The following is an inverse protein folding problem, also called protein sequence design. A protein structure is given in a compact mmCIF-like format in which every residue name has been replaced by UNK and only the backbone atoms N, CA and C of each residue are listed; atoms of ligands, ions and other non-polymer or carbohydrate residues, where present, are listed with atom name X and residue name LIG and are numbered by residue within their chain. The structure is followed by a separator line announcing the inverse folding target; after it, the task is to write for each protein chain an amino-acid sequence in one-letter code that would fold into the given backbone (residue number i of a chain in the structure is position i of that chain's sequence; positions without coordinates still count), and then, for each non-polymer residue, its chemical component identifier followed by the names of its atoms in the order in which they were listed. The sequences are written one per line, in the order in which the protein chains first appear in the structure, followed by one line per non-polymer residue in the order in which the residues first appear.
data_IF_139949156411
#
_entry.id   IF_139949156411
#
_cell.length_a   1.000
_cell.length_b   1.000
_cell.length_c   1.000
_cell.angle_alpha   90.00
_cell.angle_beta   90.00
_cell.angle_gamma   90.00
#
_symmetry.space_group_name_H-M   'P 1'
#
loop_
_entity.id
_entity.type
_entity.pdbx_description
1 polymer ?
#
# COMPACT_ATOMS: atom_id res chain seq x y z
N UNK A 1 17.15 1.73 5.42
CA UNK A 1 16.62 1.88 6.93
C UNK A 1 15.31 1.11 7.39
N UNK A 2 15.18 -0.13 8.54
CA UNK A 2 14.01 -0.66 8.34
C UNK A 2 13.18 0.18 10.02
N UNK A 3 11.97 0.28 9.22
CA UNK A 3 11.13 0.68 10.12
C UNK A 3 9.88 -0.20 10.86
N UNK A 4 9.38 -0.41 11.81
CA UNK A 4 8.33 -1.72 12.34
C UNK A 4 7.45 -0.39 13.29
N UNK A 5 5.94 -0.80 12.69
CA UNK A 5 5.45 -0.12 13.31
C UNK A 5 4.20 -0.85 14.14
N UNK A 6 4.06 -0.83 15.21
CA UNK A 6 2.45 -1.67 15.89
C UNK A 6 1.61 -0.38 16.11
N UNK A 7 0.25 -0.89 16.13
CA UNK A 7 -0.86 0.08 16.44
C UNK A 7 -0.83 0.33 17.91
N UNK A 8 -1.00 1.57 18.27
CA UNK A 8 -1.62 1.75 19.73
C UNK A 8 -2.37 1.47 19.99
N UNK A 9 -3.73 0.79 19.00
CA UNK A 9 -4.76 0.37 19.90
C UNK A 9 -5.16 -0.91 18.84
N UNK A 10 -5.86 -2.29 19.38
CA UNK A 10 -6.10 -3.11 18.95
C UNK A 10 -7.23 -2.75 17.60
N UNK A 11 -7.60 -1.49 17.59
CA UNK A 11 -8.99 -1.60 17.18
C UNK A 11 -9.14 -1.56 16.00
N UNK A 12 -7.44 -1.41 15.47
CA UNK A 12 -7.33 -1.28 13.27
C UNK A 12 -6.94 -2.55 12.76
N UNK A 13 -7.10 -2.28 11.54
CA UNK A 13 -7.28 -3.68 10.62
C UNK A 13 -5.66 -4.34 10.77
N UNK A 14 -4.78 -3.82 11.15
CA UNK A 14 -3.71 -4.41 11.35
C UNK A 14 -2.91 -4.69 11.95
N UNK A 15 -2.23 -5.57 12.49
CA UNK A 15 -1.52 -5.78 13.79
C UNK A 15 -0.02 -5.15 13.55
N UNK A 16 0.71 -5.33 12.39
CA UNK A 16 2.01 -5.07 12.23
C UNK A 16 2.49 -4.37 10.58
N UNK A 17 2.94 -3.33 10.74
CA UNK A 17 3.29 -2.62 9.56
C UNK A 17 5.00 -2.94 9.46
N UNK A 18 5.94 -3.41 8.35
CA UNK A 18 7.23 -2.90 8.18
C UNK A 18 7.23 -2.02 6.67
N UNK A 19 8.37 -1.60 6.94
CA UNK A 19 8.76 -0.94 5.89
C UNK A 19 10.71 -0.41 5.74
N UNK A 20 10.67 -0.82 4.50
CA UNK A 20 12.55 -0.53 4.86
C UNK A 20 12.39 0.88 3.49
N UNK A 21 13.13 1.85 3.84
CA UNK A 21 13.05 3.19 3.12
C UNK A 21 14.64 3.76 3.26
N UNK A 22 14.79 3.85 2.26
CA UNK A 22 16.38 4.72 1.76
C UNK A 22 16.40 6.26 2.39
N UNK A 23 17.80 6.58 2.67
CA UNK A 23 17.59 8.01 3.91
C UNK A 23 17.50 8.81 2.31
N UNK A 24 17.01 8.42 1.09
CA UNK A 24 16.57 9.31 -0.21
C UNK A 24 15.13 9.36 -0.20
N UNK A 25 14.63 8.43 0.29
CA UNK A 25 12.99 8.00 0.71
C UNK A 25 12.39 7.24 -0.71
N UNK A 26 13.46 6.52 -0.86
CA UNK A 26 13.12 5.49 -1.40
C UNK A 26 12.88 4.24 -0.60
N UNK A 27 11.72 3.91 -1.35
CA UNK A 27 11.05 2.34 -0.82
C UNK A 27 11.61 1.32 -1.17
N UNK A 28 12.02 0.28 -0.65
CA UNK A 28 12.40 -0.69 -1.02
C UNK A 28 11.58 -2.42 -1.10
N UNK A 29 10.93 -1.92 0.20
CA UNK A 29 10.23 -3.09 0.47
C UNK A 29 9.41 -2.37 1.26
N UNK A 30 7.57 -3.50 1.69
CA UNK A 30 6.89 -3.41 3.05
C UNK A 30 6.16 -4.86 3.21
N UNK A 31 5.86 -4.94 4.51
CA UNK A 31 5.15 -5.92 4.75
C UNK A 31 3.75 -5.12 5.71
N UNK A 32 3.20 -6.33 5.88
CA UNK A 32 1.40 -5.73 6.31
C UNK A 32 1.23 -7.36 6.91
N UNK A 33 0.72 -6.62 8.46
CA UNK A 33 -0.31 -8.60 8.87
C UNK A 33 -1.15 -7.85 9.23
N UNK A 34 -2.02 -8.61 9.10
CA UNK A 34 -3.54 -8.26 9.25
C UNK A 34 -4.34 -8.83 10.44
N UNK A 35 -5.06 -8.96 10.75
CA UNK A 35 -6.08 -9.16 12.41
C UNK A 35 -6.17 -10.40 12.64
N UNK A 36 -6.43 -11.74 11.31
CA UNK A 36 -6.36 -12.92 10.84
C UNK A 36 -4.66 -13.82 10.52
N UNK A 37 -4.01 -12.93 10.84
CA UNK A 37 -2.69 -13.18 11.23
C UNK A 37 -2.12 -13.23 9.41
N UNK A 38 -3.19 -12.98 8.44
CA UNK A 38 -2.74 -13.23 7.19
C UNK A 38 -1.73 -12.08 6.98
N UNK A 39 -0.74 -11.99 6.18
CA UNK A 39 0.93 -11.52 5.72
C UNK A 39 1.26 -11.56 4.52
N UNK A 40 1.11 -10.40 4.13
CA UNK A 40 1.68 -9.72 2.75
C UNK A 40 2.97 -8.77 2.71
N UNK A 41 3.77 -9.16 1.66
CA UNK A 41 5.41 -9.02 1.64
C UNK A 41 5.58 -8.05 0.34
N UNK A 42 6.17 -6.65 0.09
CA UNK A 42 6.05 -6.28 -0.95
C UNK A 42 7.77 -6.21 -1.45
N UNK A 43 8.01 -6.78 -2.22
CA UNK A 43 9.33 -5.88 -2.84
C UNK A 43 9.70 -5.24 -3.82
N UNK A 44 9.98 -3.90 -3.85
CA UNK A 44 9.69 -2.97 -4.98
C UNK A 44 11.00 -2.49 -5.77
N UNK A 45 10.75 -3.04 -7.07
CA UNK A 45 12.18 -2.41 -7.38
C UNK A 45 12.09 -1.68 -8.80
N UNK A 46 12.92 -0.86 -9.25
CA UNK A 46 13.49 -0.18 -10.24
C UNK A 46 12.22 0.97 -10.23
N UNK A 47 12.26 1.71 -9.03
CA UNK A 47 11.44 2.75 -8.31
C UNK A 47 12.25 4.21 -9.12
N UNK A 48 11.32 4.63 -10.03
CA UNK A 48 11.27 6.00 -10.71
C UNK A 48 10.77 7.04 -10.11
N UNK A 49 11.34 8.13 -9.46
CA UNK A 49 11.04 9.39 -9.17
C UNK A 49 10.77 10.32 -9.80
N UNK A 50 9.61 11.03 -9.86
CA UNK A 50 8.91 12.11 -10.74
C UNK A 50 7.90 12.14 -10.80
N UNK A 51 7.49 13.53 -11.74
CA UNK A 51 5.85 13.41 -11.86
C UNK A 51 5.30 12.34 -12.80
N UNK A 52 4.29 11.61 -12.22
CA UNK A 52 3.58 11.18 -12.72
C UNK A 52 2.26 11.67 -13.27
N UNK A 53 1.54 11.24 -14.52
CA UNK A 53 0.45 11.61 -15.23
C UNK A 53 -0.87 11.65 -14.61
N UNK A 54 -1.73 12.64 -14.09
CA UNK A 54 -2.55 12.50 -13.42
C UNK A 54 -4.07 11.55 -13.92
N UNK A 55 -4.27 11.10 -15.21
CA UNK A 55 -4.86 9.87 -15.75
C UNK A 55 -4.64 8.48 -14.94
N UNK A 56 -3.44 8.74 -14.53
CA UNK A 56 -3.28 7.18 -13.57
C UNK A 56 -4.11 7.04 -12.47
N UNK A 57 -4.45 8.19 -11.76
CA UNK A 57 -5.39 8.08 -10.75
C UNK A 57 -6.49 8.79 -11.09
N UNK A 58 -7.12 8.37 -12.16
CA UNK A 58 -8.44 8.51 -12.68
C UNK A 58 -9.01 6.94 -13.17
N UNK A 59 -9.88 6.61 -13.04
CA UNK A 59 -10.46 5.06 -13.22
C UNK A 59 -11.69 5.30 -13.75
N UNK A 60 -11.66 5.08 -15.11
CA UNK A 60 -13.36 4.37 -16.11
C UNK A 60 -13.44 3.12 -16.26
N UNK A 61 -14.48 2.35 -15.75
CA UNK A 61 -15.11 1.38 -15.64
C UNK A 61 -14.87 1.27 -17.25
N UNK A 62 -14.23 -0.05 -17.95
CA UNK A 62 -14.17 -0.55 -18.91
C UNK A 62 -15.22 -0.97 -19.57
N UNK A 63 -15.83 -0.57 -20.96
CA UNK A 63 -17.34 -0.98 -22.02
C UNK A 63 -17.96 -2.24 -21.74
N UNK A 64 -18.49 -2.13 -20.33
CA UNK A 64 -19.25 -3.74 -19.97
C UNK A 64 -18.88 -4.61 -18.75
N UNK A 65 -18.13 -3.49 -18.42
CA UNK A 65 -17.71 -3.67 -16.77
C UNK A 65 -19.05 -3.13 -15.81
N UNK A 66 -19.56 -4.21 -14.78
CA UNK A 66 -20.47 -3.79 -14.03
C UNK A 66 -19.87 -2.96 -12.89
N UNK A 67 -20.28 -2.23 -12.63
CA UNK A 67 -20.13 -1.56 -11.22
C UNK A 67 -20.65 -1.42 -9.89
N UNK A 68 -20.52 -1.75 -9.09
CA UNK A 68 -21.29 -1.98 -7.83
C UNK A 68 -20.23 -0.89 -7.10
N UNK A 69 -21.74 -0.08 -6.94
CA UNK A 69 -20.63 1.82 -6.08
C UNK A 69 -21.14 1.99 -4.80
N UNK A 70 -20.58 1.51 -3.88
CA UNK A 70 -20.89 1.15 -2.19
C UNK A 70 -20.66 2.23 -1.80
N UNK A 71 -20.41 3.64 -2.70
CA UNK A 71 -20.73 5.20 -1.59
C UNK A 71 -21.54 5.28 -1.07
N UNK A 72 -21.98 5.32 0.35
CA UNK A 72 -23.26 6.19 0.45
C UNK A 72 -22.99 7.09 1.19
#
# INVERSE_FOLDING_TARGET
MIFVLTPKSGSGNLKQFTINVGRDGTIHQFSAVEQDDQRSSYQLKSQQNGAVDASKFTFTPPKGVTVDDQRK
#
